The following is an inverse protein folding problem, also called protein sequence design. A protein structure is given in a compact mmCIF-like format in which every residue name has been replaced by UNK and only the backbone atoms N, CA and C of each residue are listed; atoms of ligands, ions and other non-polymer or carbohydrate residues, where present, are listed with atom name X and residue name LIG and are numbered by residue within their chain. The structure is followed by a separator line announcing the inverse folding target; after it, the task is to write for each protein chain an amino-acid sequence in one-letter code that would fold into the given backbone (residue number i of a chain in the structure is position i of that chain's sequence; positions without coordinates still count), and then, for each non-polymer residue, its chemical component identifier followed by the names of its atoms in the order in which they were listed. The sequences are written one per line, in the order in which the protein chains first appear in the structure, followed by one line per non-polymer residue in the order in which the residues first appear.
data_IF_283052296569
#
_entry.id   IF_283052296569
#
_cell.length_a   1.000
_cell.length_b   1.000
_cell.length_c   1.000
_cell.angle_alpha   90.00
_cell.angle_beta   90.00
_cell.angle_gamma   90.00
#
_symmetry.space_group_name_H-M   'P 1'
#
loop_
_entity.id
_entity.type
_entity.pdbx_description
1 polymer ?
#
# COMPACT_ATOMS: atom_id res chain seq x y z
N UNK A 1 -17.14 2.62 25.11
CA UNK A 1 -16.12 1.35 24.85
C UNK A 1 -15.14 1.88 23.88
N UNK A 2 -15.49 2.13 22.58
CA UNK A 2 -14.46 2.39 21.84
C UNK A 2 -13.59 3.89 21.97
N UNK A 3 -14.12 4.85 22.24
CA UNK A 3 -13.14 5.84 23.03
C UNK A 3 -12.22 5.93 23.83
N UNK A 4 -12.36 5.04 24.92
CA UNK A 4 -11.66 4.60 25.87
C UNK A 4 -10.41 3.80 24.98
N UNK A 5 -11.11 2.64 24.48
CA UNK A 5 -10.02 2.00 23.41
C UNK A 5 -8.72 2.70 22.91
N UNK A 6 -9.01 3.76 22.00
CA UNK A 6 -8.33 4.81 21.53
C UNK A 6 -7.08 5.80 23.06
N UNK A 7 -7.84 5.90 23.86
CA UNK A 7 -6.85 6.47 24.79
C UNK A 7 -6.09 5.46 26.01
N UNK A 8 -6.51 4.41 26.16
CA UNK A 8 -5.69 3.17 25.90
C UNK A 8 -4.73 2.96 25.65
N UNK A 9 -4.84 2.90 24.16
CA UNK A 9 -3.86 2.25 23.16
C UNK A 9 -2.58 3.84 23.13
N UNK A 10 -2.79 4.88 23.54
CA UNK A 10 -2.29 5.98 23.46
C UNK A 10 -1.23 5.61 24.66
N UNK A 11 -1.93 5.37 25.87
CA UNK A 11 -1.26 5.36 27.11
C UNK A 11 -0.73 4.88 26.84
N UNK A 12 -0.78 3.42 26.44
CA UNK A 12 0.16 2.31 26.44
C UNK A 12 0.99 2.52 25.90
N UNK A 13 1.31 3.34 24.69
CA UNK A 13 2.14 3.42 23.62
C UNK A 13 2.86 4.74 24.10
N UNK A 14 2.28 5.56 25.29
CA UNK A 14 3.45 6.10 26.19
C UNK A 14 4.12 5.82 27.08
N UNK A 15 3.84 4.65 27.34
CA UNK A 15 4.59 3.18 28.60
C UNK A 15 5.07 2.59 28.17
N UNK A 16 5.97 2.63 26.52
CA UNK A 16 6.16 1.74 25.96
C UNK A 16 6.11 0.47 25.97
N UNK A 17 4.86 0.33 26.38
CA UNK A 17 4.35 -1.12 26.14
C UNK A 17 4.01 -1.96 24.62
N UNK A 18 4.69 -3.11 24.76
CA UNK A 18 5.39 -3.60 23.48
C UNK A 18 3.86 -3.96 22.51
N UNK A 19 4.16 -4.06 21.30
CA UNK A 19 2.76 -3.71 20.39
C UNK A 19 1.79 -5.33 20.49
N UNK A 20 2.75 -6.20 20.61
CA UNK A 20 1.51 -7.49 20.96
C UNK A 20 0.73 -7.23 22.20
N UNK A 21 0.89 -6.71 23.41
CA UNK A 21 0.46 -6.59 24.47
C UNK A 21 -0.69 -5.36 23.94
N UNK A 22 -0.60 -4.26 23.49
CA UNK A 22 -1.59 -3.61 22.80
C UNK A 22 -2.36 -4.28 22.01
N UNK A 23 -2.13 -5.17 21.08
CA UNK A 23 -3.04 -5.74 20.18
C UNK A 23 -3.78 -6.69 20.98
N UNK A 24 -3.71 -7.45 22.02
CA UNK A 24 -4.67 -7.95 22.49
C UNK A 24 -5.16 -7.30 23.03
N UNK A 25 -5.31 -6.15 23.56
CA UNK A 25 -6.24 -4.96 24.29
C UNK A 25 -7.32 -4.47 23.40
N UNK A 26 -6.99 -4.65 21.99
CA UNK A 26 -7.21 -4.16 20.95
C UNK A 26 -8.17 -4.82 19.94
N UNK A 27 -8.60 -6.05 20.33
CA UNK A 27 -9.20 -7.06 20.19
C UNK A 27 -10.10 -8.10 21.11
N UNK A 28 -9.89 -7.53 22.14
CA UNK A 28 -10.34 -8.10 23.62
C UNK A 28 -11.68 -7.28 23.71
N UNK A 29 -12.64 -8.40 23.79
CA UNK A 29 -13.91 -8.59 23.63
C UNK A 29 -14.63 -8.56 24.86
N UNK A 30 -13.78 -8.06 25.88
CA UNK A 30 -14.21 -7.20 27.06
C UNK A 30 -15.07 -8.81 28.32
N UNK A 31 -14.58 -9.87 27.99
CA UNK A 31 -15.17 -11.14 28.58
C UNK A 31 -14.17 -11.89 29.46
N UNK A 32 -12.84 -11.85 28.30
CA UNK A 32 -11.90 -12.46 29.03
C UNK A 32 -11.25 -11.83 30.23
N UNK A 33 -10.47 -12.77 31.10
CA UNK A 33 -9.95 -11.78 32.27
C UNK A 33 -8.40 -11.85 32.14
N UNK A 34 -7.60 -10.92 31.54
CA UNK A 34 -6.80 -10.24 31.70
C UNK A 34 -4.94 -10.35 32.51
N UNK A 35 -6.24 -10.43 33.99
CA UNK A 35 -5.46 -10.74 35.07
C UNK A 35 -4.65 -11.85 35.83
N UNK A 36 -5.11 -13.02 34.64
CA UNK A 36 -4.63 -14.14 34.87
C UNK A 36 -2.91 -14.66 34.55
N UNK A 37 -2.60 -13.65 33.51
CA UNK A 37 -1.44 -13.64 33.28
C UNK A 37 -0.18 -13.03 33.97
N UNK A 38 -0.57 -12.15 35.38
CA UNK A 38 0.07 -11.30 36.22
C UNK A 38 0.18 -11.86 37.19
N UNK A 39 -0.29 -12.73 37.91
CA UNK A 39 0.26 -13.23 39.16
C UNK A 39 0.99 -15.08 39.01
N UNK A 40 2.61 -14.74 38.97
CA UNK A 40 3.57 -15.52 39.21
C UNK A 40 4.70 -14.51 39.43
N UNK A 41 4.63 -13.81 40.57
CA UNK A 41 5.53 -13.15 41.16
C UNK A 41 5.98 -14.32 42.21
N UNK A 42 7.00 -15.64 42.29
CA UNK A 42 7.55 -16.32 43.17
C UNK A 42 8.37 -16.59 42.79
N UNK A 43 9.65 -16.13 42.93
CA UNK A 43 10.93 -17.28 43.60
C UNK A 43 11.40 -18.02 42.37
N UNK A 44 13.64 -17.19 42.26
CA UNK A 44 14.23 -17.58 41.66
C UNK A 44 14.03 -19.10 41.98
N UNK A 45 14.29 -20.33 41.18
CA UNK A 45 14.70 -21.85 41.12
C UNK A 45 14.75 -21.98 39.92
N UNK A 46 16.09 -22.50 39.27
CA UNK A 46 16.49 -22.99 38.20
C UNK A 46 15.76 -24.31 37.86
N UNK A 47 15.39 -24.24 36.46
CA UNK A 47 15.19 -25.43 35.59
C UNK A 47 13.61 -25.79 35.65
N UNK A 48 12.97 -24.60 34.17
CA UNK A 48 11.85 -24.89 33.70
C UNK A 48 12.25 -24.71 32.39
N UNK A 49 11.92 -25.36 31.22
CA UNK A 49 11.87 -25.10 30.23
C UNK A 49 10.75 -24.13 29.27
N UNK A 50 11.00 -23.15 29.14
CA UNK A 50 10.60 -22.10 28.84
C UNK A 50 8.61 -22.34 28.07
N UNK A 51 7.96 -22.00 28.76
CA UNK A 51 6.37 -22.52 28.31
C UNK A 51 6.51 -20.76 27.72
N UNK A 52 6.82 -20.89 26.27
CA UNK A 52 6.18 -20.19 25.41
C UNK A 52 4.68 -20.22 25.58
N UNK A 53 3.19 -19.27 26.01
CA UNK A 53 2.42 -19.27 25.80
C UNK A 53 1.78 -19.35 23.75
N UNK A 54 1.55 -20.30 23.20
CA UNK A 54 1.04 -20.61 22.11
C UNK A 54 -0.22 -19.24 22.06
N UNK A 55 -0.06 -18.10 21.16
CA UNK A 55 -1.32 -17.21 20.93
C UNK A 55 -2.13 -18.77 19.97
N UNK A 56 -3.47 -18.47 20.67
CA UNK A 56 -4.59 -18.68 19.75
C UNK A 56 -4.48 -18.96 18.66
N UNK A 57 -3.94 -19.22 17.28
CA UNK A 57 -3.91 -19.43 16.14
C UNK A 57 -5.62 -19.41 15.33
N UNK A 58 -5.57 -18.49 14.78
CA UNK A 58 -6.93 -18.75 14.04
C UNK A 58 -6.72 -19.56 13.22
N UNK A 59 -7.71 -21.02 12.85
CA UNK A 59 -7.25 -21.96 11.59
C UNK A 59 -7.54 -21.54 10.66
N UNK A 60 -6.93 -21.79 9.65
CA UNK A 60 -7.13 -21.05 8.09
C UNK A 60 -8.48 -21.62 7.69
N UNK A 61 -9.11 -20.31 6.72
CA UNK A 61 -10.83 -20.39 6.85
C UNK A 61 -10.60 -21.45 5.11
N UNK A 62 -12.15 -22.95 5.29
CA UNK A 62 -12.12 -23.63 3.70
C UNK A 62 -12.23 -22.47 2.59
N UNK A 63 -12.26 -23.51 1.79
CA UNK A 63 -12.06 -22.16 0.49
C UNK A 63 -13.38 -21.73 0.17
N UNK A 64 -14.51 -22.05 0.76
CA UNK A 64 -16.12 -21.54 0.81
C UNK A 64 -16.09 -20.04 1.20
N UNK A 65 -15.27 -19.77 2.57
CA UNK A 65 -14.91 -18.66 3.38
C UNK A 65 -13.68 -17.77 2.68
N UNK A 66 -12.51 -18.48 1.71
CA UNK A 66 -11.81 -17.27 1.29
C UNK A 66 -12.50 -17.15 -0.32
N UNK A 67 -13.62 -17.90 -0.64
CA UNK A 67 -14.12 -17.26 -1.95
C UNK A 67 -14.83 -15.94 -2.29
N UNK A 68 -15.46 -15.89 -0.41
CA UNK A 68 -16.35 -14.86 -0.06
C UNK A 68 -15.37 -13.45 0.20
N UNK A 69 -13.66 -13.79 0.62
CA UNK A 69 -12.88 -12.82 0.88
C UNK A 69 -12.39 -12.22 -0.30
N UNK A 70 -12.60 -12.80 -1.35
CA UNK A 70 -12.62 -12.32 -2.99
C UNK A 70 -13.18 -11.63 -3.46
N UNK A 71 -14.84 -12.19 -3.19
CA UNK A 71 -15.87 -11.47 -3.53
C UNK A 71 -15.30 -9.81 -2.67
N UNK A 72 -15.21 -9.67 -0.96
CA UNK A 72 -15.10 -8.77 -0.42
C UNK A 72 -14.18 -7.88 -0.86
N UNK A 73 -12.79 -8.35 -1.74
CA UNK A 73 -12.14 -7.25 -2.11
C UNK A 73 -12.08 -6.10 -3.08
N UNK A 74 -13.24 -5.71 -3.65
CA UNK A 74 -13.31 -4.09 -4.28
C UNK A 74 -14.21 -3.52 -2.95
N UNK A 75 -14.88 -3.97 -2.05
CA UNK A 75 -15.93 -3.26 -1.23
C UNK A 75 -14.35 -3.02 -0.17
N UNK A 76 -13.63 -3.94 0.48
CA UNK A 76 -12.52 -3.41 1.31
C UNK A 76 -11.12 -2.86 0.38
N UNK A 77 -11.39 -2.45 -1.02
CA UNK A 77 -10.66 -1.29 -1.31
C UNK A 77 -11.46 0.42 -1.51
N UNK A 78 -12.16 -0.01 -1.58
CA UNK A 78 -12.99 1.45 -1.48
C UNK A 78 -13.01 1.65 0.38
N UNK A 79 -12.79 0.91 1.16
CA UNK A 79 -12.61 1.58 2.46
C UNK A 79 -11.06 1.91 2.65
N UNK A 80 -10.43 1.18 2.14
CA UNK A 80 -8.49 1.60 1.60
C UNK A 80 -8.20 2.98 1.76
N UNK A 81 -9.45 3.76 0.75
CA UNK A 81 -9.44 4.94 0.24
C UNK A 81 -9.44 6.35 1.62
N UNK A 82 -9.65 5.61 2.57
CA UNK A 82 -10.41 6.59 3.91
C UNK A 82 -11.64 6.63 4.03
N UNK A 83 -12.46 6.59 2.64
CA UNK A 83 -13.94 6.51 2.96
C UNK A 83 -14.58 5.80 3.92
N UNK A 84 -15.88 6.42 4.82
CA UNK A 84 -16.37 5.84 5.18
C UNK A 84 -17.82 5.00 4.56
N UNK A 85 -17.62 4.70 3.37
CA UNK A 85 -18.72 3.82 2.23
C UNK A 85 -19.74 3.08 2.62
N UNK A 86 -21.18 4.09 2.57
CA UNK A 86 -21.59 3.19 3.59
C UNK A 86 -22.84 1.92 2.63
N UNK A 87 -22.46 2.29 1.28
CA UNK A 87 -22.67 0.88 0.21
C UNK A 87 -21.61 -0.17 0.46
N UNK A 88 -20.59 0.34 0.71
CA UNK A 88 -19.25 -0.29 0.78
C UNK A 88 -19.79 -1.01 1.97
N UNK A 89 -19.73 -0.44 3.49
CA UNK A 89 -20.19 -1.26 4.61
C UNK A 89 -21.24 -2.16 4.28
N UNK A 90 -22.18 -1.91 3.97
CA UNK A 90 -23.54 -2.60 3.56
C UNK A 90 -23.46 -3.85 3.11
N UNK A 91 -22.99 -4.07 1.84
CA UNK A 91 -22.14 -4.98 1.06
C UNK A 91 -21.24 -6.00 2.00
N UNK A 92 -20.47 -5.33 2.60
CA UNK A 92 -19.41 -6.02 3.56
C UNK A 92 -20.14 -7.05 4.35
N UNK A 93 -21.17 -5.87 4.95
CA UNK A 93 -22.14 -6.99 6.09
C UNK A 93 -23.05 -8.18 5.83
N UNK A 94 -22.57 -7.86 4.67
CA UNK A 94 -23.60 -9.11 3.87
C UNK A 94 -23.01 -9.79 3.49
N UNK A 95 -21.51 -9.60 3.34
CA UNK A 95 -20.41 -10.74 3.01
C UNK A 95 -20.77 -11.77 4.36
N UNK A 96 -20.42 -10.69 5.46
CA UNK A 96 -20.07 -10.91 6.88
C UNK A 96 -21.09 -11.95 7.00
N UNK A 97 -22.53 -11.77 6.80
CA UNK A 97 -23.64 -12.82 6.96
C UNK A 97 -23.32 -13.85 6.28
N UNK A 98 -22.98 -13.91 5.25
CA UNK A 98 -22.69 -15.27 4.24
C UNK A 98 -21.80 -16.57 5.13
N UNK A 99 -20.27 -15.42 5.46
CA UNK A 99 -19.21 -16.25 5.90
C UNK A 99 -20.10 -16.81 7.19
N UNK A 100 -20.43 -15.53 7.87
CA UNK A 100 -21.23 -16.76 9.13
C UNK A 100 -21.94 -17.93 8.82
N UNK A 101 -23.34 -17.93 7.62
CA UNK A 101 -23.73 -19.39 7.20
C UNK A 101 -22.53 -20.34 6.74
N UNK A 102 -21.63 -19.99 6.38
CA UNK A 102 -20.57 -20.86 5.84
C UNK A 102 -19.67 -21.70 6.90
N UNK A 103 -19.15 -20.65 7.78
CA UNK A 103 -18.50 -20.99 9.17
C UNK A 103 -19.47 -22.16 9.91
N UNK A 104 -20.90 -21.79 10.24
CA UNK A 104 -22.06 -22.81 10.54
C UNK A 104 -21.80 -24.08 10.11
N UNK A 105 -22.31 -23.92 8.63
CA UNK A 105 -22.17 -25.00 7.54
C UNK A 105 -20.72 -26.45 7.92
N UNK A 106 -19.70 -25.56 8.08
CA UNK A 106 -18.73 -26.29 7.94
C UNK A 106 -17.99 -26.94 9.31
N UNK A 107 -18.62 -25.88 10.39
CA UNK A 107 -19.00 -26.91 12.09
C UNK A 107 -19.49 -27.98 12.19
N UNK A 108 -20.88 -28.11 11.75
CA UNK A 108 -21.78 -28.79 11.43
C UNK A 108 -21.72 -29.98 11.00
N UNK A 109 -20.71 -29.80 9.60
CA UNK A 109 -20.33 -31.47 9.37
C UNK A 109 -19.27 -32.28 9.93
N UNK A 110 -18.10 -31.31 10.92
CA UNK A 110 -17.45 -32.15 11.30
C UNK A 110 -17.51 -32.48 12.57
N UNK A 111 -18.80 -32.46 13.40
CA UNK A 111 -18.91 -33.08 14.74
C UNK A 111 -17.86 -32.37 16.06
N UNK A 112 -17.76 -30.94 16.19
CA UNK A 112 -16.99 -30.20 16.91
C UNK A 112 -18.42 -29.10 17.29
N UNK A 113 -19.22 -29.47 17.78
CA UNK A 113 -20.40 -29.44 18.43
C UNK A 113 -20.14 -28.29 19.72
N UNK A 114 -19.05 -28.31 20.42
CA UNK A 114 -18.13 -27.09 20.81
C UNK A 114 -18.23 -25.87 20.56
N UNK A 115 -18.95 -25.34 21.07
CA UNK A 115 -19.03 -23.66 20.72
C UNK A 115 -18.03 -23.03 19.92
N UNK A 116 -18.52 -23.05 18.26
CA UNK A 116 -18.58 -22.00 16.95
C UNK A 116 -17.91 -20.72 17.86
N UNK A 117 -17.04 -20.27 18.12
CA UNK A 117 -16.57 -19.08 17.53
C UNK A 117 -17.52 -17.79 17.22
N UNK A 118 -18.57 -17.04 17.43
CA UNK A 118 -19.65 -16.02 16.56
C UNK A 118 -18.71 -15.52 15.75
N UNK A 119 -17.54 -15.14 15.69
CA UNK A 119 -17.26 -13.82 14.36
C UNK A 119 -16.46 -15.05 13.98
N UNK A 120 -16.14 -16.46 14.47
CA UNK A 120 -15.24 -17.04 13.27
C UNK A 120 -14.59 -16.69 11.89
N UNK A 121 -13.57 -16.10 11.64
CA UNK A 121 -13.63 -15.86 10.32
C UNK A 121 -14.09 -14.68 9.69
N UNK A 122 -14.91 -14.35 10.55
CA UNK A 122 -15.87 -12.43 10.06
C UNK A 122 -14.77 -11.73 9.92
N UNK A 123 -15.17 -10.73 9.08
CA UNK A 123 -14.19 -9.73 8.08
C UNK A 123 -14.81 -8.56 9.38
N UNK A 124 -13.33 -7.92 10.00
CA UNK A 124 -13.66 -6.89 10.74
C UNK A 124 -13.72 -5.41 10.67
N UNK A 125 -14.96 -5.40 9.89
CA UNK A 125 -15.37 -3.96 8.85
C UNK A 125 -14.74 -2.72 9.95
N UNK A 126 -15.30 -2.89 10.89
CA UNK A 126 -15.22 -1.55 11.26
C UNK A 126 -13.77 -1.06 12.01
N UNK A 127 -12.97 -2.29 12.45
CA UNK A 127 -12.06 -2.11 12.47
C UNK A 127 -11.17 -1.99 10.83
N UNK A 128 -11.27 -2.32 9.90
CA UNK A 128 -10.45 -1.94 9.02
C UNK A 128 -11.20 -0.73 8.48
N UNK A 129 -12.26 -0.36 8.55
CA UNK A 129 -12.50 1.23 8.21
C UNK A 129 -11.85 2.55 9.20
N UNK A 130 -12.00 1.80 10.19
CA UNK A 130 -11.06 2.78 10.99
C UNK A 130 -9.66 2.54 10.80
N UNK A 131 -8.88 1.90 11.02
CA UNK A 131 -7.46 1.74 9.94
C UNK A 131 -6.91 2.27 8.98
N UNK A 132 -7.72 2.31 8.16
CA UNK A 132 -7.52 2.36 6.48
C UNK A 132 -7.84 4.23 6.84
N UNK A 133 -8.81 4.94 7.29
CA UNK A 133 -8.89 6.07 7.32
C UNK A 133 -7.78 6.63 8.37
N UNK A 134 -7.63 6.38 9.68
CA UNK A 134 -6.39 6.62 10.27
C UNK A 134 -5.36 6.96 9.44
N UNK A 135 -4.94 5.77 8.58
CA UNK A 135 -3.56 5.48 7.70
C UNK A 135 -4.20 6.78 6.53
N UNK A 136 -4.79 7.01 6.08
CA UNK A 136 -5.45 7.89 5.13
C UNK A 136 -5.30 9.47 5.72
N UNK A 137 -5.72 9.78 6.54
CA UNK A 137 -4.72 11.11 7.59
C UNK A 137 -3.46 11.35 7.50
N UNK A 138 -2.62 10.39 8.54
CA UNK A 138 -1.38 10.46 8.53
C UNK A 138 -0.60 10.37 7.09
N UNK A 139 -0.70 9.89 6.33
CA UNK A 139 -0.50 10.19 4.30
C UNK A 139 -0.31 11.61 4.29
N UNK A 140 -2.61 11.85 4.20
CA UNK A 140 -2.23 13.32 4.17
C UNK A 140 -1.17 14.58 4.84
N UNK A 141 -1.35 14.39 5.82
CA UNK A 141 -0.46 14.82 6.53
C UNK A 141 1.26 14.45 5.67
N UNK A 142 1.38 13.50 5.69
CA UNK A 142 3.12 13.36 5.00
C UNK A 142 3.39 13.81 3.38
N UNK A 143 2.48 13.72 2.70
CA UNK A 143 2.01 14.54 1.44
C UNK A 143 2.46 15.95 1.45
N UNK A 144 1.88 17.05 2.91
CA UNK A 144 1.68 18.10 2.64
C UNK A 144 3.23 18.40 3.53
N UNK A 145 3.57 17.39 4.56
CA UNK A 145 5.28 17.70 4.92
C UNK A 145 5.62 16.35 4.94
N UNK A 146 6.52 16.17 3.86
CA UNK A 146 7.13 14.65 3.76
C UNK A 146 8.54 14.50 5.42
N UNK A 147 8.54 15.24 5.85
CA UNK A 147 9.48 15.29 6.89
C UNK A 147 8.92 15.29 8.30
N UNK A 148 7.44 15.09 8.27
CA UNK A 148 7.48 14.83 9.66
C UNK A 148 7.44 13.55 10.08
N UNK A 149 8.10 13.48 11.47
CA UNK A 149 8.39 12.05 11.94
C UNK A 149 7.62 11.29 12.27
N UNK A 150 6.28 12.03 13.10
CA UNK A 150 5.46 11.63 14.14
C UNK A 150 3.96 10.75 13.16
N UNK A 151 3.92 12.13 11.54
CA UNK A 151 3.31 11.20 10.55
C UNK A 151 3.64 9.68 10.51
N UNK A 152 4.94 9.82 9.85
CA UNK A 152 5.68 8.95 9.17
C UNK A 152 5.98 7.53 10.55
N UNK A 153 6.02 7.66 11.94
CA UNK A 153 5.78 6.62 12.79
C UNK A 153 4.49 6.23 13.08
N UNK A 154 3.92 6.84 13.06
CA UNK A 154 1.78 6.31 13.09
C UNK A 154 1.71 5.88 11.60
N UNK A 155 2.52 6.36 10.49
CA UNK A 155 1.40 5.52 9.21
C UNK A 155 2.04 4.47 9.41
N UNK A 156 3.49 4.15 9.83
CA UNK A 156 4.30 2.56 10.26
C UNK A 156 3.47 1.87 10.83
N UNK A 157 3.53 2.41 12.33
CA UNK A 157 2.07 1.38 13.18
C UNK A 157 1.24 0.83 12.79
N UNK A 158 0.26 2.01 12.15
CA UNK A 158 -0.71 1.42 11.79
C UNK A 158 -0.49 0.44 10.50
N UNK A 159 0.20 0.12 9.57
CA UNK A 159 0.70 -0.71 8.65
C UNK A 159 0.80 -1.79 9.08
N UNK A 160 1.48 -1.75 9.91
CA UNK A 160 1.99 -3.11 10.83
C UNK A 160 0.70 -3.76 11.66
N UNK A 161 0.16 -3.49 11.58
CA UNK A 161 -1.23 -3.60 12.46
C UNK A 161 -1.90 -4.24 11.52
N UNK A 162 -1.78 -3.58 10.32
CA UNK A 162 -3.34 -4.21 9.50
C UNK A 162 -2.25 -5.29 8.51
N UNK A 163 -0.89 -5.38 8.14
CA UNK A 163 -0.39 -6.71 8.36
C UNK A 163 -0.28 -7.45 8.99
N UNK A 164 -0.03 -7.40 10.22
CA UNK A 164 -0.46 -8.43 11.42
C UNK A 164 -1.61 -9.35 11.29
N UNK A 165 -2.87 -7.99 11.35
CA UNK A 165 -4.18 -8.78 11.28
C UNK A 165 -4.28 -9.66 10.30
N UNK A 166 -4.00 -9.21 8.86
CA UNK A 166 -4.33 -10.03 7.55
C UNK A 166 -3.45 -11.34 7.65
N UNK A 167 -2.18 -11.12 8.30
CA UNK A 167 -1.40 -12.62 8.58
C UNK A 167 -2.35 -13.31 9.28
N UNK A 168 -2.39 -13.22 10.68
CA UNK A 168 -2.77 -13.97 12.04
C UNK A 168 -4.53 -14.23 11.10
N UNK A 169 -5.43 -13.86 10.79
CA UNK A 169 -6.86 -14.12 10.41
C UNK A 169 -6.82 -14.88 8.97
N UNK A 170 -5.95 -15.10 7.83
CA UNK A 170 -5.63 -15.49 7.35
C UNK A 170 -6.50 -14.72 5.87
N UNK A 171 -6.26 -13.51 6.26
CA UNK A 171 -7.40 -12.12 5.08
C UNK A 171 -6.11 -12.46 3.50
N UNK A 172 -6.81 -11.74 2.59
CA UNK A 172 -6.29 -11.60 1.33
C UNK A 172 -4.93 -10.67 1.25
N UNK A 173 -3.32 -10.47 1.38
CA UNK A 173 -2.57 -10.21 1.33
C UNK A 173 -2.81 -8.95 1.09
N UNK A 174 -3.39 -8.62 -0.56
CA UNK A 174 -3.83 -7.37 -1.40
C UNK A 174 -4.32 -5.99 -0.27
N UNK A 175 -5.20 -7.03 0.67
CA UNK A 175 -6.00 -6.34 1.52
C UNK A 175 -4.85 -5.23 2.58
N UNK A 176 -4.04 -5.72 2.64
CA UNK A 176 -2.69 -4.93 2.96
C UNK A 176 -2.15 -3.57 2.62
N UNK A 177 -1.22 -2.32 3.23
CA UNK A 177 -1.13 -0.89 2.78
C UNK A 177 0.14 -1.32 2.58
N UNK A 178 0.30 -0.46 1.45
CA UNK A 178 2.55 -0.81 1.02
C UNK A 178 2.35 1.11 1.57
N UNK A 179 3.48 1.44 2.21
CA UNK A 179 3.87 2.62 2.03
C UNK A 179 4.97 2.86 1.36
N UNK A 180 4.35 3.65 0.16
CA UNK A 180 5.15 4.24 -0.89
C UNK A 180 5.29 5.57 -1.20
N UNK A 181 5.67 6.48 -0.02
CA UNK A 181 5.97 7.90 0.20
C UNK A 181 7.76 7.87 0.01
N UNK A 182 8.03 8.80 -1.13
CA UNK A 182 9.11 9.36 -1.55
C UNK A 182 9.51 10.66 -1.02
N UNK A 183 10.39 10.51 -0.36
CA UNK A 183 10.80 12.03 -0.19
C UNK A 183 11.96 12.44 -1.12
N UNK A 184 11.59 13.26 -2.71
CA UNK A 184 11.96 13.53 -3.59
C UNK A 184 13.56 15.06 -2.63
N UNK A 185 14.72 14.49 -2.97
CA UNK A 185 15.70 15.81 -3.05
C UNK A 185 15.82 16.92 -3.86
N UNK A 186 15.10 16.99 -4.35
CA UNK A 186 14.66 18.53 -5.39
C UNK A 186 13.24 19.10 -5.19
N UNK A 187 12.99 19.84 -5.27
CA UNK A 187 11.60 20.79 -5.13
C UNK A 187 9.94 20.06 -5.74
N UNK A 188 9.23 19.72 -5.62
CA UNK A 188 7.83 19.45 -6.54
C UNK A 188 7.15 20.27 -6.77
N UNK A 189 6.17 20.07 -7.78
CA UNK A 189 5.06 21.19 -7.84
C UNK A 189 4.04 20.26 -7.31
N UNK A 190 3.02 21.60 -7.73
CA UNK A 190 1.08 20.85 -7.32
C UNK A 190 1.12 21.20 -8.68
N UNK A 191 0.09 19.90 -9.43
CA UNK A 191 -0.80 20.35 -10.70
C UNK A 191 -2.21 21.04 -10.99
N UNK A 192 -3.01 21.16 -11.79
CA UNK A 192 -4.22 21.79 -11.42
C UNK A 192 -4.86 20.56 -10.75
N UNK A 193 -5.04 19.51 -10.86
CA UNK A 193 -5.83 18.70 -10.37
C UNK A 193 -5.49 18.03 -8.90
N UNK A 194 -4.37 19.05 -8.17
CA UNK A 194 -3.91 18.69 -6.77
C UNK A 194 -3.02 17.90 -6.88
N UNK A 195 -3.16 16.78 -7.54
CA UNK A 195 -1.51 16.09 -8.12
C UNK A 195 -0.23 16.48 -7.77
N UNK A 196 0.53 15.71 -7.06
CA UNK A 196 2.57 16.27 -6.97
C UNK A 196 2.85 16.21 -8.64
N UNK A 197 3.54 16.97 -8.91
CA UNK A 197 4.43 16.97 -10.09
C UNK A 197 5.97 16.56 -9.39
N UNK A 198 6.54 15.33 -9.98
CA UNK A 198 7.55 15.15 -9.54
C UNK A 198 8.49 16.31 -10.29
N UNK A 199 8.63 15.83 -11.96
CA UNK A 199 9.31 16.27 -12.96
C UNK A 199 9.18 16.46 -13.85
N UNK A 200 9.95 17.27 -15.03
CA UNK A 200 9.45 17.49 -16.42
C UNK A 200 10.22 17.03 -17.30
N UNK A 201 9.89 16.64 -18.62
CA UNK A 201 10.97 16.83 -19.36
C UNK A 201 9.94 17.15 -20.94
N UNK A 202 11.27 17.78 -21.89
CA UNK A 202 11.00 18.46 -23.13
C UNK A 202 10.57 17.04 -23.99
N UNK A 203 9.29 17.33 -24.74
CA UNK A 203 8.68 16.16 -26.17
C UNK A 203 8.23 17.14 -27.70
N UNK A 204 9.34 17.56 -27.91
CA UNK A 204 9.28 17.90 -29.28
C UNK A 204 9.01 19.74 -29.02
N UNK A 205 8.01 19.86 -29.33
CA UNK A 205 7.60 21.82 -28.51
C UNK A 205 6.68 21.96 -27.90
N UNK A 206 6.86 20.54 -26.80
CA UNK A 206 5.77 20.86 -25.69
C UNK A 206 6.27 20.14 -24.85
N UNK A 207 5.97 19.68 -23.49
CA UNK A 207 6.46 19.43 -22.07
C UNK A 207 5.53 18.13 -21.39
N UNK A 208 6.52 16.99 -21.25
CA UNK A 208 5.76 15.57 -20.33
C UNK A 208 6.18 15.97 -18.81
N UNK A 209 5.31 15.66 -18.21
CA UNK A 209 5.26 16.09 -17.02
C UNK A 209 4.92 14.18 -15.94
N UNK A 210 5.93 13.91 -14.58
CA UNK A 210 5.70 13.10 -14.31
C UNK A 210 4.76 13.53 -12.61
N UNK A 211 3.61 13.10 -12.85
CA UNK A 211 2.93 13.78 -11.95
C UNK A 211 2.38 12.44 -10.85
N UNK A 212 2.49 12.40 -9.52
CA UNK A 212 1.79 10.96 -8.35
C UNK A 212 0.47 11.85 -8.05
N UNK A 213 -0.55 10.74 -8.30
CA UNK A 213 -1.61 10.38 -8.04
C UNK A 213 -2.26 9.98 -7.22
N UNK A 214 -3.22 10.06 -6.39
CA UNK A 214 -3.90 9.08 -5.34
C UNK A 214 -4.91 8.70 -5.63
N UNK A 215 -4.68 7.37 -6.29
CA UNK A 215 -5.59 6.53 -6.79
C UNK A 215 -6.14 5.33 -5.84
N UNK A 216 -7.00 4.83 -5.55
CA UNK A 216 -7.65 3.78 -4.35
C UNK A 216 -6.65 3.74 -3.47
N UNK A 217 -6.34 4.36 -3.26
CA UNK A 217 -5.61 4.62 -1.81
C UNK A 217 -4.08 4.23 -1.66
N UNK A 218 -3.47 4.61 -3.06
CA UNK A 218 -2.46 3.93 -3.72
C UNK A 218 -1.83 5.15 -4.51
N UNK A 219 -0.36 5.46 -4.51
CA UNK A 219 0.44 6.48 -5.03
C UNK A 219 0.52 5.72 -6.74
N UNK A 220 0.11 6.30 -7.55
CA UNK A 220 0.47 5.87 -8.97
C UNK A 220 0.75 7.03 -9.48
N UNK A 221 2.11 6.75 -10.03
CA UNK A 221 3.05 7.57 -10.96
C UNK A 221 2.77 7.72 -12.52
N UNK A 222 2.57 8.87 -13.30
CA UNK A 222 2.28 8.67 -15.04
C UNK A 222 3.36 9.57 -15.81
N UNK A 223 3.65 9.81 -16.83
CA UNK A 223 4.04 10.48 -17.45
C UNK A 223 2.57 10.45 -18.41
N UNK A 224 2.00 12.56 -18.37
CA UNK A 224 1.24 12.77 -19.02
C UNK A 224 1.76 14.54 -19.50
N UNK A 225 1.09 14.56 -20.82
CA UNK A 225 0.99 16.00 -21.24
C UNK A 225 0.98 17.27 -20.34
N UNK A 226 1.99 18.29 -20.43
CA UNK A 226 1.59 19.42 -19.39
C UNK A 226 0.52 20.36 -19.63
N UNK A 227 -0.34 19.93 -20.60
CA UNK A 227 -1.71 20.17 -20.79
C UNK A 227 -2.46 19.94 -20.37
N UNK A 228 -2.52 18.20 -19.61
CA UNK A 228 -3.28 17.49 -19.07
C UNK A 228 -3.17 17.89 -17.77
N UNK A 229 -2.19 18.02 -16.82
CA UNK A 229 -1.49 18.56 -15.47
C UNK A 229 -1.89 19.78 -15.59
N UNK A 230 -2.54 21.00 -16.41
CA UNK A 230 -2.50 21.96 -15.81
C UNK A 230 -1.19 22.86 -16.70
N UNK A 231 -1.25 23.49 -17.79
CA UNK A 231 -0.13 24.36 -18.23
C UNK A 231 0.48 25.20 -17.36
N UNK A 232 -0.66 26.34 -16.83
CA UNK A 232 0.04 27.62 -15.70
C UNK A 232 0.82 26.30 -14.90
N UNK A 233 -0.05 25.60 -13.77
CA UNK A 233 1.13 25.08 -12.63
C UNK A 233 2.54 24.52 -12.94
N UNK A 234 2.31 23.75 -13.90
CA UNK A 234 3.74 22.92 -14.98
C UNK A 234 4.47 24.08 -15.40
N UNK A 235 3.83 25.33 -15.83
CA UNK A 235 5.02 26.87 -15.93
C UNK A 235 5.43 27.63 -14.91
N UNK A 236 5.11 27.17 -13.55
CA UNK A 236 4.75 27.78 -12.48
C UNK A 236 5.75 26.95 -11.81
N UNK A 237 5.70 25.36 -11.66
CA UNK A 237 6.85 24.81 -11.71
C UNK A 237 8.13 24.91 -12.31
N UNK A 238 7.96 24.88 -13.49
CA UNK A 238 9.30 24.96 -14.20
C UNK A 238 9.84 26.52 -14.24
N UNK A 239 9.39 27.42 -13.59
CA UNK A 239 9.98 28.54 -13.34
C UNK A 239 10.74 28.60 -11.93
N UNK A 240 10.69 27.55 -10.95
CA UNK A 240 11.43 27.52 -10.26
C UNK A 240 12.72 26.07 -10.10
N UNK A 241 13.72 26.22 -9.19
CA UNK A 241 14.59 24.70 -9.13
C UNK A 241 13.70 23.74 -9.82
N UNK A 242 13.35 23.23 -10.76
CA UNK A 242 12.68 22.27 -11.27
C UNK A 242 13.71 20.78 -11.62
N UNK A 243 12.96 19.46 -11.18
CA UNK A 243 13.77 18.26 -11.56
C UNK A 243 13.27 17.92 -12.85
N UNK A 244 14.58 18.21 -13.86
CA UNK A 244 14.61 17.78 -15.36
C UNK A 244 14.49 16.21 -15.26
N UNK A 245 13.97 15.29 -15.50
CA UNK A 245 13.43 13.70 -15.85
C UNK A 245 14.78 13.35 -16.98
N UNK A 246 15.12 14.11 -17.82
CA UNK A 246 15.83 13.96 -18.99
C UNK A 246 17.40 14.34 -19.01
N UNK A 247 17.56 14.92 -17.96
CA UNK A 247 18.80 15.61 -17.54
C UNK A 247 20.19 14.53 -16.84
N UNK A 248 19.92 13.61 -16.53
CA UNK A 248 20.68 12.97 -16.07
C UNK A 248 20.70 11.41 -16.32
N UNK A 249 19.81 11.59 -17.64
CA UNK A 249 19.70 10.01 -18.31
C UNK A 249 21.08 9.85 -18.93
N UNK A 250 22.29 10.13 -19.18
CA UNK A 250 23.07 10.12 -20.57
C UNK A 250 24.59 9.54 -19.53
N UNK A 251 24.49 9.80 -17.87
CA UNK A 251 25.64 9.08 -16.63
C UNK A 251 25.19 7.47 -16.58
N UNK A 252 24.33 6.99 -16.48
CA UNK A 252 23.98 5.57 -16.43
C UNK A 252 24.71 4.79 -17.11
N UNK A 253 25.58 3.68 -16.60
CA UNK A 253 26.07 2.70 -17.09
C UNK A 253 25.96 1.54 -16.18
N UNK A 254 26.60 -0.26 -16.66
CA UNK A 254 26.49 -1.05 -15.71
C UNK A 254 27.24 -0.97 -14.80
N UNK A 255 28.38 -0.39 -14.84
CA UNK A 255 29.06 0.19 -13.40
C UNK A 255 28.16 0.51 -12.23
N UNK A 256 27.90 1.10 -12.55
CA UNK A 256 26.76 1.75 -10.96
C UNK A 256 25.89 0.77 -10.61
N UNK A 257 26.09 -0.80 -11.19
CA UNK A 257 25.22 -1.60 -10.48
C UNK A 257 25.44 -1.76 -9.11
N UNK A 258 26.37 -1.76 -8.97
CA UNK A 258 27.16 -1.77 -7.01
C UNK A 258 26.27 -0.87 -6.38
N UNK A 259 26.26 0.41 -6.66
CA UNK A 259 25.33 1.16 -6.31
C UNK A 259 23.52 1.20 -6.10
N UNK A 260 23.50 0.43 -6.95
CA UNK A 260 21.90 -0.01 -7.08
C UNK A 260 21.28 -0.50 -5.72
N UNK A 261 20.45 0.02 -5.32
CA UNK A 261 19.79 -0.63 -3.64
C UNK A 261 18.56 -1.13 -4.33
N UNK A 262 17.74 -0.33 -4.52
CA UNK A 262 16.06 -1.16 -4.94
C UNK A 262 15.50 0.05 -6.34
N UNK A 263 14.44 -0.40 -6.74
CA UNK A 263 13.42 0.00 -7.75
C UNK A 263 12.19 0.53 -6.36
N UNK A 264 11.87 2.22 -6.19
CA UNK A 264 11.48 2.63 -5.46
C UNK A 264 9.41 2.33 -6.16
N UNK A 265 9.65 2.94 -7.51
CA UNK A 265 8.62 2.85 -7.87
C UNK A 265 8.55 3.05 -9.35
N UNK A 266 7.54 2.43 -9.93
CA UNK A 266 7.06 2.96 -11.66
C UNK A 266 6.32 3.36 -12.32
N UNK A 267 6.72 4.71 -13.15
CA UNK A 267 5.62 4.65 -14.03
C UNK A 267 4.16 4.11 -14.53
N UNK A 268 2.82 4.15 -14.25
CA UNK A 268 2.36 3.26 -15.16
C UNK A 268 2.39 3.46 -16.33
N UNK A 269 2.39 2.02 -17.32
CA UNK A 269 2.83 2.47 -18.59
C UNK A 269 1.09 2.70 -19.44
N UNK A 270 0.81 4.53 -19.75
CA UNK A 270 -0.23 4.84 -20.65
C UNK A 270 0.09 3.97 -21.97
N UNK A 271 -0.93 3.44 -22.36
CA UNK A 271 -0.91 2.84 -24.13
C UNK A 271 -1.15 3.81 -24.97
N UNK A 272 0.08 4.04 -25.50
CA UNK A 272 0.04 5.09 -26.71
C UNK A 272 -0.98 5.62 -27.82
N UNK A 273 -1.21 6.31 -28.12
CA UNK A 273 -2.65 6.28 -29.58
C UNK A 273 -1.56 5.53 -31.21
N UNK A 274 -2.81 5.03 -31.64
CA UNK A 274 -1.93 3.93 -32.59
C UNK A 274 -2.19 4.88 -33.97
N UNK A 275 -1.18 5.07 -34.06
CA UNK A 275 -0.78 6.26 -35.52
C UNK A 275 -0.53 4.75 -36.24
N UNK A 276 -0.74 4.16 -37.07
CA UNK A 276 -0.53 2.56 -38.20
C UNK A 276 0.77 2.86 -38.88
N UNK A 277 1.13 4.25 -38.98
CA UNK A 277 2.58 4.23 -39.51
C UNK A 277 3.55 4.33 -38.84
N UNK A 278 3.58 4.23 -37.81
CA UNK A 278 4.68 4.65 -36.51
C UNK A 278 5.28 3.41 -35.61
N UNK A 279 6.23 3.09 -36.27
CA UNK A 279 7.24 2.15 -35.53
C UNK A 279 7.00 1.99 -33.82
N UNK A 280 6.40 0.55 -33.30
CA UNK A 280 6.21 0.87 -31.97
C UNK A 280 7.29 0.78 -31.02
N UNK A 281 6.53 2.15 -30.51
CA UNK A 281 7.67 2.70 -29.18
C UNK A 281 7.05 1.85 -28.02
N UNK A 282 8.06 1.25 -27.39
CA UNK A 282 7.65 1.32 -25.84
C UNK A 282 7.02 2.48 -24.85
N UNK A 283 6.09 1.86 -24.67
CA UNK A 283 5.68 3.40 -23.44
C UNK A 283 6.73 3.77 -22.43
N UNK A 284 6.74 5.53 -22.43
CA UNK A 284 7.59 6.13 -21.88
C UNK A 284 7.39 5.63 -20.33
N UNK A 285 8.20 4.96 -20.03
CA UNK A 285 8.39 3.91 -18.37
C UNK A 285 9.70 5.06 -17.94
N UNK A 286 9.56 5.51 -16.59
CA UNK A 286 10.44 5.84 -15.60
C UNK A 286 10.28 5.21 -14.31
N UNK A 287 11.45 5.42 -13.39
CA UNK A 287 11.65 4.22 -12.49
C UNK A 287 12.47 5.20 -11.85
N UNK A 288 11.56 5.31 -10.32
CA UNK A 288 12.49 5.77 -9.23
C UNK A 288 13.20 4.68 -8.67
N UNK A 289 14.78 5.15 -8.65
CA UNK A 289 15.39 3.82 -7.56
C UNK A 289 16.20 4.75 -6.42
N UNK A 290 16.46 4.00 -5.76
CA UNK A 290 17.17 4.22 -4.35
C UNK A 290 19.00 3.50 -5.09
N UNK A 291 20.02 4.88 -5.25
CA UNK A 291 21.00 4.00 -5.34
C UNK A 291 21.86 4.62 -4.00
N UNK A 292 23.12 4.38 -3.84
CA UNK A 292 23.62 5.03 -2.61
C UNK A 292 23.87 6.05 -2.12
N UNK A 293 24.27 6.88 -3.57
CA UNK A 293 24.27 7.98 -3.28
C UNK A 293 23.00 8.96 -3.16
N UNK A 294 21.88 8.58 -3.21
CA UNK A 294 20.55 8.77 -3.05
C UNK A 294 19.28 8.47 -4.47
N UNK A 295 18.43 9.58 -4.35
CA UNK A 295 17.43 9.20 -4.92
C UNK A 295 17.08 9.58 -6.33
N UNK A 296 16.89 8.87 -7.55
CA UNK A 296 17.38 8.88 -9.12
C UNK A 296 16.05 8.68 -9.65
N UNK A 297 16.04 9.25 -10.99
CA UNK A 297 14.60 8.73 -11.73
C UNK A 297 15.42 8.09 -13.00
N UNK A 298 15.50 7.01 -13.44
CA UNK A 298 15.61 6.36 -14.44
C UNK A 298 14.67 6.27 -15.40
N UNK A 299 14.88 6.17 -17.07
CA UNK A 299 14.42 5.34 -18.25
C UNK A 299 14.23 4.31 -17.83
N UNK A 300 13.43 3.41 -17.95
CA UNK A 300 13.21 1.46 -18.69
C UNK A 300 14.75 1.19 -18.94
N UNK A 301 14.73 1.76 -19.99
CA UNK A 301 16.42 1.90 -20.93
C UNK A 301 17.72 1.84 -19.96
N UNK A 302 17.94 2.81 -19.00
CA UNK A 302 19.01 3.26 -18.05
C UNK A 302 18.74 2.43 -17.07
N UNK A 303 17.71 1.51 -16.67
CA UNK A 303 17.59 0.79 -15.91
C UNK A 303 17.86 -0.85 -16.12
N UNK A 304 17.59 -0.85 -17.41
CA UNK A 304 18.42 -2.20 -18.10
C UNK A 304 19.90 -2.00 -17.99
N UNK A 305 20.63 -0.67 -18.85
CA UNK A 305 22.21 -0.80 -18.58
C UNK A 305 22.83 -0.81 -17.30
N UNK A 306 21.99 -0.22 -15.99
CA UNK A 306 22.57 -0.57 -15.01
C UNK A 306 22.83 -2.05 -14.30
N UNK A 307 21.50 -2.61 -14.67
CA UNK A 307 21.02 -4.20 -14.12
C UNK A 307 21.23 -5.15 -14.71
N UNK A 308 20.94 -4.34 -15.73
CA UNK A 308 20.80 -6.29 -17.11
C UNK A 308 19.40 -6.33 -17.20
N UNK A 309 18.69 -6.93 -18.32
CA UNK A 309 17.73 -7.03 -18.94
C UNK A 309 16.68 -8.18 -17.68
N UNK A 310 17.39 -8.85 -17.11
CA UNK A 310 16.56 -9.82 -16.27
C UNK A 310 16.78 -9.43 -14.66
N UNK A 311 17.35 -9.16 -14.17
CA UNK A 311 17.35 -8.32 -13.05
C UNK A 311 16.35 -7.08 -12.95
N UNK A 312 16.34 -6.41 -14.28
CA UNK A 312 15.38 -5.32 -14.02
C UNK A 312 14.26 -5.34 -14.11
N UNK A 313 13.58 -6.32 -15.32
CA UNK A 313 12.59 -6.98 -14.96
C UNK A 313 11.85 -7.63 -14.02
N UNK A 314 12.94 -8.26 -12.88
CA UNK A 314 12.00 -8.73 -11.76
C UNK A 314 12.19 -7.55 -10.82
N UNK A 315 13.02 -6.61 -10.50
CA UNK A 315 12.52 -5.43 -9.83
C UNK A 315 11.33 -4.78 -10.20
N UNK A 316 10.98 -4.52 -11.66
CA UNK A 316 10.03 -3.82 -12.08
C UNK A 316 8.54 -4.50 -11.45
N UNK A 317 9.05 -6.15 -11.82
CA UNK A 317 7.82 -6.98 -11.41
C UNK A 317 7.34 -6.87 -9.95
N UNK A 318 8.19 -7.08 -9.20
CA UNK A 318 7.81 -6.77 -7.55
C UNK A 318 7.25 -5.29 -7.93
N UNK A 319 7.38 -4.55 -7.89
CA UNK A 319 7.40 -3.36 -7.50
C UNK A 319 5.72 -2.87 -8.39
N UNK A 320 5.46 -3.78 -10.03
CA UNK A 320 4.53 -3.47 -10.35
C UNK A 320 3.22 -4.28 -9.49
N UNK A 321 3.77 -5.75 -9.37
CA UNK A 321 2.35 -6.57 -8.51
C UNK A 321 2.66 -5.47 -6.94
N UNK A 322 3.48 -5.43 -6.26
CA UNK A 322 3.53 -4.31 -4.98
C UNK A 322 2.33 -3.30 -5.02
N UNK A 323 2.48 -2.51 -6.37
CA UNK A 323 1.58 -1.09 -6.72
C UNK A 323 0.23 -1.72 -6.97
N UNK A 324 0.18 -2.99 -7.13
CA UNK A 324 -1.09 -3.48 -8.48
C UNK A 324 -1.04 -2.69 -10.01
N UNK A 325 -0.21 -2.41 -10.72
CA UNK A 325 -0.03 -1.82 -11.53
C UNK A 325 0.42 -2.39 -12.80
N UNK A 326 -0.52 -2.67 -13.89
CA UNK A 326 0.47 -3.04 -15.07
C UNK A 326 1.92 -3.36 -15.72
N UNK A 327 2.79 -4.33 -15.67
CA UNK A 327 3.57 -4.40 -15.69
C UNK A 327 4.12 -2.97 -17.29
N UNK A 328 5.05 -2.64 -17.27
CA UNK A 328 5.51 -1.71 -18.70
C UNK A 328 5.14 -2.44 -19.92
N UNK A 329 5.53 -3.95 -20.54
CA UNK A 329 5.07 -4.90 -21.50
C UNK A 329 4.28 -5.58 -21.98
N UNK A 330 3.74 -5.28 -20.33
CA UNK A 330 2.05 -6.11 -21.20
C UNK A 330 0.77 -4.72 -21.33
N UNK A 331 1.29 -3.67 -21.35
CA UNK A 331 0.41 -1.76 -21.31
C UNK A 331 -0.16 -2.49 -22.69
N UNK A 332 -1.51 -2.37 -22.60
CA UNK A 332 -2.56 -2.96 -23.88
C UNK A 332 -2.67 -1.33 -24.33
N UNK A 333 -2.37 -1.04 -26.03
CA UNK A 333 -2.82 0.35 -26.26
C UNK A 333 -4.28 0.71 -26.36
N UNK A 334 -4.78 1.75 -25.53
CA UNK A 334 -6.37 2.49 -26.26
C UNK A 334 -6.83 2.37 -27.45
N UNK A 335 -7.44 1.67 -28.35
CA UNK A 335 -7.89 2.51 -29.44
C UNK A 335 -8.86 3.61 -28.84
N UNK A 336 -8.17 4.53 -29.43
CA UNK A 336 -9.46 5.80 -29.49
C UNK A 336 -10.38 5.09 -31.13
N UNK A 337 -11.64 4.89 -31.13
CA UNK A 337 -12.26 4.95 -32.10
C UNK A 337 -12.57 6.63 -32.42
N UNK A 338 -12.43 6.67 -34.02
CA UNK A 338 -13.07 8.57 -34.70
C UNK A 338 -14.27 8.16 -34.54
N UNK A 339 -15.40 8.56 -33.79
CA UNK A 339 -16.56 8.58 -34.84
C UNK A 339 -16.39 9.42 -35.79
N UNK A 340 -16.44 9.50 -37.00
CA UNK A 340 -16.56 10.72 -37.95
C UNK A 340 -18.17 11.24 -37.86
#
# INVERSE_FOLDING_TARGET
TWLILIEVIKAAQKLDIDAPTIMDVSLWDGKRDLNVILDEDHSMGENNTGRTLEQDTVPAPPNSVTNIYELATPWLRILKQGTQDEGALKELRKLNSLIKGKTQAYYKKYEKESQVPEQLWEIPIDWFAMHYKSLGQQYDILISNPNDENARKNFTGIMDIIHHCIERHHFPQNWGVVFNLVIYPWNTGIAADGSRIIGVRRNGAGHRVCVETKEEGRLIRRIISASKAGLKQVQEYMATEYFNLAGQQSKWTYEDRENFEEVLWVTEAQGGVRNAAANRRNPTVDCCVRMKDGIHILTLSNLYKVLGDGSAKSEIKRVCDRDNISYPWNAKYRAISYDN
#
